data_IF_008488533792
#
_entry.id   IF_008488533792
#
_cell.length_a   1.000
_cell.length_b   1.000
_cell.length_c   1.000
_cell.angle_alpha   90.00
_cell.angle_beta   90.00
_cell.angle_gamma   90.00
#
_symmetry.space_group_name_H-M   'P 1'
#
loop_
_entity.id
_entity.type
_entity.pdbx_description
1 polymer ?
#
# COMPACT_ATOMS: atom_id res chain seq x y z
N UNK A 1 -8.13 -1.83 -14.44
CA UNK A 1 -7.83 -2.12 -13.77
C UNK A 1 -7.22 -0.78 -13.16
N UNK A 2 -6.92 -0.75 -11.78
CA UNK A 2 -6.26 0.90 -11.22
C UNK A 2 -4.80 0.89 -11.39
N UNK A 3 -4.34 2.10 -11.75
CA UNK A 3 -2.81 2.43 -11.94
C UNK A 3 -2.41 2.75 -10.31
N UNK A 4 -2.99 2.59 -9.51
CA UNK A 4 -2.35 3.13 -8.15
C UNK A 4 -2.72 1.97 -7.49
N UNK A 5 -1.29 1.86 -6.76
CA UNK A 5 -1.55 0.69 -5.61
C UNK A 5 -0.90 1.33 -4.24
N UNK A 6 -1.53 1.08 -3.13
CA UNK A 6 -0.64 1.65 -1.65
C UNK A 6 0.04 0.46 -1.15
N UNK A 7 1.53 0.79 -1.03
CA UNK A 7 2.66 -0.25 0.41
C UNK A 7 2.57 0.37 1.66
N UNK A 8 1.97 -0.24 2.25
CA UNK A 8 2.00 -0.40 3.48
C UNK A 8 2.78 -1.40 4.57
N UNK A 9 3.32 -0.94 5.29
CA UNK A 9 4.06 -1.82 6.63
C UNK A 9 3.71 -1.80 8.19
N UNK A 10 3.33 -2.88 8.23
CA UNK A 10 2.77 -2.84 9.54
C UNK A 10 3.34 -4.12 10.29
N UNK A 11 2.84 -4.03 11.84
CA UNK A 11 3.14 -5.35 12.70
C UNK A 11 2.47 -5.66 13.94
N UNK A 12 2.57 -6.90 13.61
CA UNK A 12 1.52 -7.80 13.93
C UNK A 12 0.18 -6.91 14.14
N UNK A 13 -0.40 -7.02 12.89
CA UNK A 13 -2.20 -6.16 13.07
C UNK A 13 -2.69 -7.01 11.80
N UNK A 14 -4.28 -6.98 12.14
CA UNK A 14 -4.94 -7.81 11.62
C UNK A 14 -5.32 -6.52 9.65
N UNK A 15 -4.58 -7.15 8.36
CA UNK A 15 -4.55 -6.66 7.91
C UNK A 15 -5.82 -5.95 7.02
N UNK A 16 -7.45 -7.24 7.00
CA UNK A 16 -8.51 -6.20 6.65
C UNK A 16 -8.98 -4.69 8.10
N UNK A 17 -8.70 -5.21 8.79
CA UNK A 17 -9.35 -4.00 9.64
C UNK A 17 -8.04 -2.84 9.34
N UNK A 18 -6.96 -3.09 9.38
CA UNK A 18 -5.75 -1.99 8.79
C UNK A 18 -6.29 -1.53 7.13
N UNK A 19 -6.81 -2.20 6.55
CA UNK A 19 -7.71 -2.15 4.99
C UNK A 19 -8.75 -0.84 5.10
N UNK A 20 -9.73 -0.94 5.73
CA UNK A 20 -10.55 -0.13 6.33
C UNK A 20 -10.31 0.70 6.95
N UNK A 21 -9.51 0.38 8.14
CA UNK A 21 -8.81 2.05 8.86
C UNK A 21 -8.32 3.25 8.28
N UNK A 22 -7.87 3.03 7.29
CA UNK A 22 -6.91 3.61 6.64
C UNK A 22 -7.69 3.71 5.09
N UNK A 23 -9.04 3.53 5.04
CA UNK A 23 -9.39 3.70 3.72
C UNK A 23 -8.89 3.93 2.38
N UNK A 24 -8.25 2.65 2.11
CA UNK A 24 -7.39 2.38 0.82
C UNK A 24 -8.99 1.65 0.05
N UNK A 25 -8.62 2.56 -1.22
CA UNK A 25 -9.48 1.91 -2.29
C UNK A 25 -8.79 1.72 -3.40
N UNK A 26 -8.06 1.10 -3.55
CA UNK A 26 -7.21 0.55 -4.57
C UNK A 26 -6.80 -0.85 -4.48
N UNK A 27 -5.95 -0.96 -4.97
CA UNK A 27 -4.94 -2.41 -4.72
C UNK A 27 -4.05 -2.27 -4.02
N UNK A 28 -3.55 -3.00 -2.77
CA UNK A 28 -2.62 -3.02 -2.05
C UNK A 28 -1.70 -4.08 -1.69
N UNK A 29 -0.30 -3.36 -1.01
CA UNK A 29 0.77 -4.63 -0.45
C UNK A 29 0.86 -4.01 1.03
N UNK A 30 0.40 -5.06 1.38
CA UNK A 30 0.37 -5.09 3.26
C UNK A 30 1.97 -5.84 3.69
N UNK A 31 2.98 -5.31 4.03
CA UNK A 31 3.52 -6.06 4.64
C UNK A 31 3.62 -6.69 5.71
N UNK A 32 3.17 -7.29 6.79
CA UNK A 32 2.82 -7.52 8.38
C UNK A 32 4.37 -8.29 8.87
N UNK A 33 4.45 -7.37 9.54
CA UNK A 33 5.79 -8.19 10.23
C UNK A 33 4.92 -8.98 11.69
N UNK A 34 5.46 -10.33 11.78
CA UNK A 34 5.04 -10.85 12.33
C UNK A 34 5.97 -12.04 12.92
N UNK A 35 5.28 -13.25 13.51
CA UNK A 35 6.24 -14.42 14.11
C UNK A 35 6.22 -15.87 13.26
N UNK A 36 5.56 -15.35 11.42
CA UNK A 36 5.50 -16.58 10.89
C UNK A 36 5.28 -15.94 9.19
N UNK A 37 5.31 -16.60 8.32
CA UNK A 37 5.60 -16.39 6.88
C UNK A 37 4.20 -17.20 5.93
N UNK A 38 4.06 -15.92 5.52
CA UNK A 38 2.46 -16.31 4.95
C UNK A 38 2.11 -15.25 3.67
N UNK A 39 1.71 -15.68 2.42
CA UNK A 39 1.30 -14.77 1.17
C UNK A 39 -0.54 -14.83 1.52
N UNK A 40 -1.32 -13.96 1.33
CA UNK A 40 -2.61 -14.38 0.77
C UNK A 40 -2.87 -13.22 -0.01
N UNK A 41 -3.74 -13.71 -1.19
CA UNK A 41 -4.40 -12.69 -1.62
C UNK A 41 -6.41 -12.86 -0.87
N UNK A 42 -6.48 -11.53 -0.34
CA UNK A 42 -7.50 -11.29 -0.16
C UNK A 42 -8.28 -9.66 -0.60
N UNK A 43 -9.61 -9.91 -0.87
CA UNK A 43 -10.34 -8.64 -1.69
C UNK A 43 -11.13 -8.28 -0.60
N UNK A 44 -10.96 -6.60 -0.25
CA UNK A 44 -11.52 -6.01 0.45
C UNK A 44 -12.58 -4.85 -0.16
N UNK A 45 -13.55 -4.62 -0.01
CA UNK A 45 -14.09 -4.07 -1.13
C UNK A 45 -13.66 -3.28 -2.94
N UNK A 46 -13.81 -4.48 -3.00
CA UNK A 46 -13.70 -4.88 -4.45
C UNK A 46 -12.16 -4.73 -4.88
N UNK A 47 -11.45 -4.25 -4.08
CA UNK A 47 -9.82 -4.22 -4.22
C UNK A 47 -9.38 -5.40 -4.17
N UNK A 48 -8.18 -5.92 -4.54
CA UNK A 48 -7.09 -6.85 -4.18
C UNK A 48 -6.41 -6.62 -2.87
N UNK A 49 -5.67 -6.57 -2.28
CA UNK A 49 -4.78 -6.23 -1.30
C UNK A 49 -3.37 -8.04 -1.21
N UNK A 50 -2.26 -7.60 -1.90
CA UNK A 50 -1.34 -8.91 -1.28
C UNK A 50 -1.03 -8.75 -0.59
N UNK A 51 -1.20 -9.84 0.94
CA UNK A 51 -1.19 -9.65 2.16
C UNK A 51 -0.31 -10.63 2.83
N UNK A 52 1.11 -9.60 3.05
CA UNK A 52 2.15 -10.60 3.19
C UNK A 52 3.17 -10.58 4.80
N UNK A 53 2.62 -11.70 5.30
CA UNK A 53 3.31 -12.14 6.61
C UNK A 53 5.15 -12.29 6.80
N UNK A 54 5.15 -11.65 7.04
CA UNK A 54 6.97 -12.21 7.21
C UNK A 54 7.41 -12.04 8.32
N UNK A 55 8.70 -13.00 8.96
CA UNK A 55 9.34 -12.69 9.89
C UNK A 55 10.82 -11.78 10.02
N UNK A 56 10.46 -11.48 8.38
CA UNK A 56 11.35 -9.91 8.63
C UNK A 56 11.39 -8.98 9.53
N UNK A 57 12.63 -8.35 10.09
CA UNK A 57 12.15 -7.05 10.78
C UNK A 57 13.03 -6.26 10.26
N UNK A 58 12.23 -4.82 10.43
CA UNK A 58 12.62 -3.62 9.96
C UNK A 58 12.24 -2.87 9.00
N UNK A 59 11.75 -1.27 9.07
CA UNK A 59 11.07 -0.98 8.32
C UNK A 59 11.61 -0.62 6.61
N UNK A 60 12.83 -0.79 6.60
CA UNK A 60 13.64 -0.80 5.35
C UNK A 60 13.57 -2.01 4.63
N UNK A 61 13.49 -2.79 5.14
CA UNK A 61 12.69 -4.50 4.93
C UNK A 61 11.53 -4.72 4.31
N UNK A 62 10.66 -4.53 5.09
CA UNK A 62 9.29 -4.48 4.51
C UNK A 62 9.28 -3.53 3.71
N UNK A 63 9.08 -2.57 3.62
CA UNK A 63 9.18 -1.74 2.59
C UNK A 63 9.79 -1.93 1.00
N UNK A 64 10.74 -2.56 1.10
CA UNK A 64 11.63 -2.95 0.03
C UNK A 64 10.79 -4.10 -0.63
N UNK A 65 10.27 -5.13 0.60
CA UNK A 65 9.52 -6.18 -0.20
C UNK A 65 8.18 -5.71 -0.38
N UNK A 66 7.14 -4.98 -0.04
CA UNK A 66 6.19 -4.35 -0.57
C UNK A 66 6.54 -3.91 -2.07
N UNK A 67 7.58 -3.16 -2.36
CA UNK A 67 8.01 -2.15 -3.25
C UNK A 67 8.75 -3.75 -4.84
N UNK A 68 8.73 -4.67 -4.05
CA UNK A 68 9.21 -5.98 -4.87
C UNK A 68 8.07 -6.19 -5.35
N UNK A 69 6.91 -6.65 -4.74
CA UNK A 69 5.92 -7.18 -4.89
C UNK A 69 4.72 -6.35 -5.53
N UNK A 70 5.13 -5.24 -5.92
CA UNK A 70 4.15 -3.80 -6.28
C UNK A 70 4.25 -4.57 -7.79
N UNK A 71 2.80 -4.11 -8.44
CA UNK A 71 2.41 -4.73 -9.60
C UNK A 71 1.96 -2.91 -10.55
N UNK A 72 1.73 -2.22 -10.13
CA UNK A 72 0.53 -1.04 -10.43
C UNK A 72 2.01 0.10 -10.62
N UNK A 73 1.24 0.68 -11.98
CA UNK A 73 2.25 1.82 -12.27
C UNK A 73 3.00 2.57 -11.36
N UNK A 74 1.84 3.19 -10.67
CA UNK A 74 1.68 4.18 -9.44
C UNK A 74 2.00 3.54 -7.82
N UNK A 75 2.83 3.80 -7.65
CA UNK A 75 2.67 2.83 -5.78
C UNK A 75 2.68 4.33 -4.83
N UNK A 76 2.12 4.11 -3.90
CA UNK A 76 2.04 4.98 -2.84
C UNK A 76 1.98 4.22 -1.44
N UNK A 77 3.59 4.92 -0.55
CA UNK A 77 3.68 4.54 0.47
C UNK A 77 3.12 4.98 1.93
N UNK A 78 2.46 4.62 2.75
CA UNK A 78 1.33 4.77 3.54
C UNK A 78 1.90 4.59 4.89
N UNK A 79 1.54 4.95 5.62
CA UNK A 79 1.69 4.17 7.36
C UNK A 79 0.65 3.96 8.12
N UNK A 80 0.49 2.73 8.79
CA UNK A 80 -0.62 2.54 9.35
C UNK A 80 -1.45 3.25 10.77
N UNK A 81 -1.35 4.70 10.85
CA UNK A 81 -1.50 5.30 11.16
C UNK A 81 -2.29 7.05 10.43
N UNK A 82 -2.32 6.52 9.26
CA UNK A 82 -2.19 7.68 8.12
C UNK A 82 -4.21 7.11 7.40
N UNK A 83 -5.26 7.91 7.34
CA UNK A 83 -6.32 7.69 6.76
C UNK A 83 -6.21 8.67 5.72
N UNK A 84 -6.08 7.70 4.05
CA UNK A 84 -6.24 8.58 2.69
C UNK A 84 -7.56 8.98 2.52
N UNK A 85 -7.45 10.10 1.95
CA UNK A 85 -8.85 10.82 1.17
C UNK A 85 -9.34 9.88 0.26
N UNK A 86 -10.96 10.23 0.01
CA UNK A 86 -11.36 8.91 -0.81
C UNK A 86 -11.07 9.40 -2.15
N UNK A 87 -10.86 10.36 -2.49
CA UNK A 87 -10.14 10.26 -4.22
C UNK A 87 -8.56 10.57 -4.42
N UNK A 88 -7.73 9.94 -3.61
CA UNK A 88 -6.17 10.35 -3.71
C UNK A 88 -5.97 9.33 -5.07
N UNK A 89 -6.70 8.17 -5.32
CA UNK A 89 -5.94 7.75 -6.58
C UNK A 89 -6.43 8.30 -7.41
N UNK A 90 -7.17 9.15 -7.96
CA UNK A 90 -7.40 10.72 -8.98
C UNK A 90 -6.29 11.53 -9.04
N UNK A 91 -6.32 12.14 -7.43
CA UNK A 91 -4.94 12.85 -7.49
C UNK A 91 -3.45 12.44 -7.52
N UNK A 92 -3.61 11.16 -7.11
CA UNK A 92 -2.25 10.55 -7.76
C UNK A 92 -1.48 10.41 -9.32
N UNK A 93 -3.02 10.10 -10.00
CA UNK A 93 -3.59 9.97 -11.43
C UNK A 93 -3.00 11.03 -12.00
N UNK A 94 -3.58 12.56 -11.52
CA UNK A 94 -3.63 13.57 -12.29
C UNK A 94 -2.10 14.09 -11.65
N UNK A 95 -1.54 14.00 -11.04
CA UNK A 95 -0.23 14.37 -10.22
C UNK A 95 0.78 14.28 -11.09
N UNK A 96 1.05 12.45 -11.17
CA UNK A 96 1.37 11.68 -12.38
C UNK A 96 1.38 12.50 -14.07
N UNK A 97 0.14 12.74 -13.83
CA UNK A 97 0.01 13.39 -15.40
C UNK A 97 0.41 14.45 -15.99
N UNK A 98 0.76 15.36 -14.63
CA UNK A 98 0.76 17.04 -15.01
C UNK A 98 2.32 16.89 -14.53
N UNK A 99 2.80 15.52 -14.12
CA UNK A 99 4.33 15.79 -13.86
C UNK A 99 5.20 14.17 -14.86
N UNK A 100 5.20 13.99 -16.08
CA UNK A 100 4.99 12.56 -16.82
C UNK A 100 7.03 12.39 -16.51
N UNK A 101 7.58 13.16 -16.59
CA UNK A 101 8.81 12.96 -16.65
C UNK A 101 9.47 12.54 -15.13
N UNK A 102 8.52 12.46 -13.98
CA UNK A 102 8.63 12.43 -12.69
C UNK A 102 8.53 10.86 -12.68
N UNK A 103 9.81 10.08 -11.81
CA UNK A 103 9.85 9.04 -11.24
C UNK A 103 9.13 9.02 -9.70
N UNK A 104 9.12 9.77 -9.10
CA UNK A 104 8.62 9.65 -7.88
C UNK A 104 8.08 11.16 -7.35
N UNK A 105 7.01 11.07 -6.70
CA UNK A 105 6.46 12.24 -6.06
C UNK A 105 5.77 12.20 -5.03
N UNK A 106 5.78 13.23 -4.18
CA UNK A 106 5.78 13.34 -2.36
C UNK A 106 4.38 13.55 -2.74
N UNK A 107 3.50 13.21 -1.36
CA UNK A 107 2.51 13.93 -0.97
C UNK A 107 2.19 13.88 0.71
N UNK A 108 1.53 15.13 0.63
CA UNK A 108 1.58 15.41 2.03
C UNK A 108 -0.38 14.69 2.06
N UNK A 109 -0.12 13.25 3.52
CA UNK A 109 -0.94 12.67 3.64
C UNK A 109 -1.83 13.08 5.52
N UNK A 110 -2.72 13.79 5.16
CA UNK A 110 -3.27 14.14 6.30
C UNK A 110 -4.39 13.60 7.00
#
# INVERSE_FOLDING_TARGET
MSKVEVLMSIMSQNGIEIVERTNIKSNAVVVNQCNYEEKQNIIVNGCNVNYINTTDRGLSKSRNLAIQEATAEYCLLCDDDEVLENDYVDKIENAFSAYPDADILCFIVR
#
